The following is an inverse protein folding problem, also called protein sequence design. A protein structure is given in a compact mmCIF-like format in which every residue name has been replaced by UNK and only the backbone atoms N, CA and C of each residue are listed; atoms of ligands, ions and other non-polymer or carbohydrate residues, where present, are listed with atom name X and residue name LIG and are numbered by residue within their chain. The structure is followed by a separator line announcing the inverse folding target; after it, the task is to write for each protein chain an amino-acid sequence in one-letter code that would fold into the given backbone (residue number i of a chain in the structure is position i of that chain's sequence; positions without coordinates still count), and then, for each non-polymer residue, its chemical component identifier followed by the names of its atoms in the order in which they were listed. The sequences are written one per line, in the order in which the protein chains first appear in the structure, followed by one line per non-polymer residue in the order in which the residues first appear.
data_IF_568156609593
#
_entry.id   IF_568156609593
#
_cell.length_a   1.000
_cell.length_b   1.000
_cell.length_c   1.000
_cell.angle_alpha   90.00
_cell.angle_beta   90.00
_cell.angle_gamma   90.00
#
_symmetry.space_group_name_H-M   'P 1'
#
loop_
_entity.id
_entity.type
_entity.pdbx_description
1 polymer ?
#
# COMPACT_ATOMS: atom_id res chain seq x y z
N UNK A 1 -13.23 14.55 -12.59
CA UNK A 1 -13.16 15.58 -11.02
C UNK A 1 -11.64 15.79 -11.09
N UNK A 2 -11.09 17.13 -10.43
CA UNK A 2 -9.53 17.03 -9.84
C UNK A 2 -9.28 16.23 -8.73
N UNK A 3 -8.19 15.48 -8.99
CA UNK A 3 -7.79 15.03 -7.94
C UNK A 3 -7.07 15.77 -6.80
N UNK A 4 -7.66 16.00 -5.71
CA UNK A 4 -6.53 16.20 -4.72
C UNK A 4 -5.81 16.01 -3.85
N UNK A 5 -4.25 16.16 -4.22
CA UNK A 5 -3.27 15.63 -3.43
C UNK A 5 -2.66 16.98 -2.33
N UNK A 6 -3.23 16.60 -1.36
CA UNK A 6 -3.38 18.16 -0.70
C UNK A 6 -1.98 17.19 0.73
N UNK A 7 -1.46 18.31 1.10
CA UNK A 7 -0.14 17.85 2.22
C UNK A 7 -0.64 17.37 3.21
N UNK A 8 -0.02 16.69 4.02
CA UNK A 8 -0.09 16.15 5.52
C UNK A 8 -0.24 17.62 6.27
N UNK A 9 -1.70 17.49 6.93
CA UNK A 9 -1.80 18.25 8.03
C UNK A 9 -1.27 18.49 9.42
N UNK A 10 -0.82 16.91 9.64
CA UNK A 10 0.09 16.84 10.51
C UNK A 10 1.14 16.04 10.18
N UNK A 11 2.65 15.91 10.60
CA UNK A 11 3.82 14.84 10.63
C UNK A 11 4.70 14.91 11.50
N UNK A 12 5.75 13.95 12.01
CA UNK A 12 6.73 13.78 12.84
C UNK A 12 7.35 12.44 13.01
N UNK A 13 7.62 11.98 13.63
CA UNK A 13 8.00 10.95 13.98
C UNK A 13 7.90 10.68 15.69
N UNK A 14 7.97 9.34 16.01
CA UNK A 14 6.88 8.92 17.34
C UNK A 14 8.75 7.35 17.72
N UNK A 15 9.10 7.43 18.91
CA UNK A 15 9.85 6.69 19.26
C UNK A 15 9.30 4.83 19.54
N UNK A 16 9.57 4.39 18.42
CA UNK A 16 8.78 2.66 19.39
C UNK A 16 9.65 2.02 20.23
N UNK A 17 9.01 1.18 21.36
CA UNK A 17 9.24 0.72 22.47
C UNK A 17 10.97 -0.21 22.55
N UNK A 18 10.93 -0.35 21.03
CA UNK A 18 12.49 -1.33 20.24
C UNK A 18 13.56 0.03 20.23
N UNK A 19 13.05 1.14 20.53
CA UNK A 19 13.59 2.46 20.26
C UNK A 19 13.79 2.94 18.54
N UNK A 20 13.59 2.31 17.90
CA UNK A 20 13.19 2.70 16.67
C UNK A 20 12.38 4.16 16.20
N UNK A 21 12.72 4.79 15.48
CA UNK A 21 11.65 5.82 15.23
C UNK A 21 11.11 5.22 13.65
N UNK A 22 9.69 5.90 14.38
CA UNK A 22 8.61 5.69 12.86
C UNK A 22 7.53 7.30 12.61
N UNK A 23 7.92 6.89 11.45
CA UNK A 23 7.82 8.05 10.90
C UNK A 23 6.48 8.51 10.33
N UNK A 24 5.62 9.64 10.75
CA UNK A 24 3.75 9.40 10.52
C UNK A 24 2.89 10.39 9.76
N UNK A 25 2.31 10.52 9.05
CA UNK A 25 2.13 11.82 8.91
C UNK A 25 0.04 11.72 8.79
N UNK A 26 -0.93 13.02 9.36
CA UNK A 26 -2.09 13.14 9.42
C UNK A 26 -2.99 13.82 8.75
N UNK A 27 -3.99 13.80 7.65
CA UNK A 27 -4.63 14.78 7.63
C UNK A 27 -6.43 14.63 8.27
N UNK A 28 -6.99 15.43 7.93
CA UNK A 28 -8.56 15.22 8.70
C UNK A 28 -8.45 15.90 10.38
N UNK A 29 -9.70 15.63 10.79
CA UNK A 29 -9.97 16.28 11.74
C UNK A 29 -9.03 15.58 13.49
N UNK A 30 -8.54 15.81 14.07
CA UNK A 30 -7.83 15.79 14.88
C UNK A 30 -8.06 14.75 15.73
N UNK A 31 -9.34 14.70 16.25
CA UNK A 31 -10.40 13.88 16.85
C UNK A 31 -11.26 12.75 16.11
N UNK A 32 -11.11 12.79 14.64
CA UNK A 32 -11.76 11.82 13.78
C UNK A 32 -11.29 10.68 14.28
N UNK A 33 -11.89 9.96 13.65
CA UNK A 33 -11.73 8.02 13.72
C UNK A 33 -10.35 7.81 12.88
N UNK A 34 -9.31 7.05 13.41
CA UNK A 34 -8.78 6.66 12.35
C UNK A 34 -8.97 5.70 11.60
N UNK A 35 -8.24 5.85 10.56
CA UNK A 35 -8.57 5.16 9.30
C UNK A 35 -6.68 5.10 8.58
N UNK A 36 -5.74 3.93 9.15
CA UNK A 36 -4.20 3.81 8.22
C UNK A 36 -4.13 3.57 7.11
N UNK A 37 -3.79 4.41 6.39
CA UNK A 37 -2.62 3.98 5.03
C UNK A 37 -1.96 3.30 4.88
N UNK A 38 -1.75 1.67 4.79
CA UNK A 38 -0.27 1.80 3.69
C UNK A 38 -0.07 2.07 2.45
N UNK A 39 0.99 2.87 2.17
CA UNK A 39 1.04 3.31 1.24
C UNK A 39 1.65 2.15 -0.20
N UNK A 40 1.78 2.66 -1.47
CA UNK A 40 1.95 2.07 -2.41
C UNK A 40 3.96 1.88 -2.44
N UNK A 41 4.78 1.22 -3.55
CA UNK A 41 5.78 1.06 -3.98
C UNK A 41 6.46 2.25 -3.75
N UNK A 42 7.40 2.21 -2.74
CA UNK A 42 8.77 3.63 -2.94
C UNK A 42 8.06 4.65 -2.69
N UNK A 43 6.91 4.79 -1.81
CA UNK A 43 6.54 6.00 -1.78
C UNK A 43 6.31 6.09 0.25
N UNK A 44 6.43 7.59 0.73
CA UNK A 44 6.49 7.81 2.02
C UNK A 44 4.88 7.89 2.35
N UNK A 45 5.21 8.38 4.05
CA UNK A 45 3.72 8.78 4.72
C UNK A 45 3.08 9.93 4.23
N UNK A 46 3.61 10.82 3.20
CA UNK A 46 3.26 12.20 2.48
C UNK A 46 2.30 12.06 1.54
N UNK A 47 2.20 11.29 0.57
CA UNK A 47 1.28 10.84 -0.12
C UNK A 47 -0.35 10.07 0.45
N UNK A 48 -1.21 11.31 1.13
CA UNK A 48 -2.68 10.84 1.07
C UNK A 48 -3.63 10.53 0.41
N UNK A 49 -4.56 10.30 0.32
CA UNK A 49 -5.76 10.41 -0.13
C UNK A 49 -7.34 10.63 0.35
N UNK A 50 -8.06 11.62 0.04
CA UNK A 50 -9.74 11.71 0.17
C UNK A 50 -9.25 12.45 1.02
N UNK A 51 -8.61 13.59 0.76
CA UNK A 51 -8.97 15.03 1.59
C UNK A 51 -10.01 15.55 1.73
N UNK A 52 -11.19 15.90 0.71
CA UNK A 52 -11.84 16.48 0.80
C UNK A 52 -12.80 15.54 0.85
N UNK A 53 -12.46 14.57 1.49
CA UNK A 53 -13.89 13.80 2.19
C UNK A 53 -13.96 13.48 3.59
N UNK A 54 -12.77 13.60 4.06
CA UNK A 54 -12.16 13.41 5.43
C UNK A 54 -13.11 14.01 6.17
N UNK A 55 -13.29 15.37 6.57
CA UNK A 55 -13.91 16.48 7.75
C UNK A 55 -15.31 15.90 7.94
N UNK A 56 -16.16 16.06 6.59
CA UNK A 56 -17.68 15.33 6.31
C UNK A 56 -17.66 14.26 7.12
N UNK A 57 -16.79 12.96 6.73
CA UNK A 57 -17.01 11.59 7.20
C UNK A 57 -16.25 11.58 8.74
N UNK A 58 -15.38 12.54 9.11
CA UNK A 58 -15.10 12.33 10.67
C UNK A 58 -13.63 11.42 10.66
N UNK A 59 -12.89 11.58 9.65
CA UNK A 59 -12.00 10.76 9.85
C UNK A 59 -10.60 10.97 9.99
N UNK A 60 -9.67 10.83 10.40
CA UNK A 60 -8.30 11.08 10.94
C UNK A 60 -7.97 9.97 9.88
N UNK A 61 -6.94 10.17 8.54
CA UNK A 61 -6.32 9.48 7.93
C UNK A 61 -5.19 9.75 8.83
N UNK A 62 -4.57 8.00 8.64
CA UNK A 62 -3.06 8.20 8.89
C UNK A 62 -1.94 7.33 8.44
N UNK A 63 -0.80 7.95 8.00
CA UNK A 63 0.01 6.97 7.04
C UNK A 63 1.50 6.87 7.84
N UNK A 64 1.37 5.79 7.72
CA UNK A 64 2.99 5.43 8.48
C UNK A 64 4.24 4.98 6.97
N UNK A 65 5.23 5.92 7.56
CA UNK A 65 6.47 5.30 7.14
C UNK A 65 6.78 3.97 7.04
N UNK A 66 6.85 2.68 6.20
CA UNK A 66 7.57 1.28 6.61
C UNK A 66 8.99 1.51 6.61
N UNK A 67 9.76 0.77 7.75
CA UNK A 67 10.92 0.77 7.88
C UNK A 67 11.87 0.99 6.70
N UNK A 68 12.89 1.74 6.92
CA UNK A 68 13.79 2.28 5.98
C UNK A 68 13.36 3.31 4.91
N UNK A 69 12.15 3.46 5.11
CA UNK A 69 11.23 4.42 4.18
C UNK A 69 11.22 5.42 5.04
N UNK A 70 11.59 6.90 3.95
CA UNK A 70 10.65 8.42 4.68
C UNK A 70 11.84 8.67 6.11
N UNK A 71 11.10 8.84 7.08
CA UNK A 71 11.76 8.97 8.32
C UNK A 71 11.40 8.23 9.66
N UNK A 72 11.29 6.79 8.85
CA UNK A 72 11.12 5.53 9.28
C UNK A 72 12.90 4.58 9.79
N UNK A 73 12.98 4.42 10.58
CA UNK A 73 14.59 4.03 10.66
C UNK A 73 14.54 2.84 10.05
N UNK A 74 15.48 2.23 9.43
CA UNK A 74 15.33 0.82 9.14
C UNK A 74 15.06 -0.45 10.14
N UNK A 75 14.85 -1.42 9.42
CA UNK A 75 15.04 -2.57 10.48
C UNK A 75 15.32 -3.70 9.36
N UNK A 76 16.25 -4.12 9.32
CA UNK A 76 17.10 -5.08 8.52
C UNK A 76 16.32 -6.16 9.04
N UNK A 77 16.36 -7.26 8.18
CA UNK A 77 15.64 -8.56 8.48
C UNK A 77 14.64 -8.91 8.89
N UNK A 78 13.45 -7.58 8.74
CA UNK A 78 12.22 -7.31 8.69
C UNK A 78 11.19 -8.70 8.24
N UNK A 79 10.07 -8.79 8.24
CA UNK A 79 9.38 -9.78 7.76
C UNK A 79 7.97 -8.69 7.63
N UNK A 80 7.07 -9.27 6.95
CA UNK A 80 5.34 -8.95 6.77
C UNK A 80 4.64 -9.18 8.15
N UNK A 81 5.14 -9.78 9.13
CA UNK A 81 4.79 -10.13 10.45
C UNK A 81 4.88 -9.01 11.48
N UNK A 82 6.18 -8.49 11.21
CA UNK A 82 6.68 -6.96 12.41
C UNK A 82 5.66 -6.05 11.84
N UNK A 83 5.39 -5.78 10.76
CA UNK A 83 4.52 -4.35 10.51
C UNK A 83 3.19 -4.28 11.78
N UNK A 84 2.81 -5.12 11.84
CA UNK A 84 1.31 -5.18 12.70
C UNK A 84 1.76 -4.65 14.24
N UNK A 85 2.85 -5.08 14.28
CA UNK A 85 3.73 -5.00 15.69
C UNK A 85 3.86 -3.15 15.76
N UNK A 86 4.77 -2.74 14.60
CA UNK A 86 4.94 -1.31 14.60
C UNK A 86 3.55 -0.60 14.72
N UNK A 87 3.01 -1.01 14.11
CA UNK A 87 0.98 -0.31 13.86
C UNK A 87 0.72 -0.04 15.08
N UNK A 88 0.32 -1.28 16.09
CA UNK A 88 -0.08 -1.69 17.42
C UNK A 88 0.62 -0.50 18.05
N UNK A 89 2.32 -0.78 18.25
CA UNK A 89 2.99 0.56 18.97
C UNK A 89 2.54 1.70 18.64
N UNK A 90 2.22 1.92 17.85
CA UNK A 90 1.99 3.13 17.53
C UNK A 90 0.58 3.71 17.95
N UNK A 91 0.13 2.67 18.20
CA UNK A 91 -1.46 2.74 18.63
C UNK A 91 -2.77 2.67 18.05
N UNK A 92 -2.82 1.92 16.86
CA UNK A 92 -3.75 1.64 15.61
C UNK A 92 -3.90 0.49 15.87
N UNK A 93 -4.68 -0.01 17.03
CA UNK A 93 -4.87 -1.44 16.93
C UNK A 93 -6.95 -1.56 16.72
N UNK A 94 -7.46 -2.36 16.27
CA UNK A 94 -8.98 -2.76 15.79
C UNK A 94 -9.26 -1.19 14.82
N UNK A 95 -8.24 -0.58 13.91
CA UNK A 95 -9.02 0.65 13.09
C UNK A 95 -8.77 0.23 11.60
N UNK A 96 -9.82 0.87 11.09
CA UNK A 96 -9.58 0.44 9.50
C UNK A 96 -8.91 1.07 8.95
N UNK A 97 -8.07 -0.33 8.14
CA UNK A 97 -6.85 -0.02 7.39
C UNK A 97 -7.05 -0.35 5.52
N UNK A 98 -6.41 0.36 5.13
CA UNK A 98 -5.94 0.97 3.39
C UNK A 98 -4.69 0.30 2.89
N UNK A 99 -5.09 -0.69 2.56
CA UNK A 99 -3.63 -0.88 1.61
C UNK A 99 -3.65 -0.86 0.06
N UNK A 100 -2.75 -0.06 -0.18
CA UNK A 100 -2.78 0.54 -1.61
C UNK A 100 -1.91 -0.15 -2.49
N UNK A 101 -1.75 -0.89 -3.35
CA UNK A 101 -0.28 -1.15 -4.40
C UNK A 101 0.03 -1.94 -3.91
N UNK A 102 1.72 -1.82 -3.61
CA UNK A 102 2.03 -2.77 -2.96
C UNK A 102 2.12 -2.56 -0.84
N UNK A 103 1.68 -1.69 -0.40
CA UNK A 103 1.00 -1.72 0.86
C UNK A 103 -0.18 -2.98 0.80
N UNK A 104 -0.44 -3.45 -0.16
CA UNK A 104 -1.55 -4.57 -0.28
C UNK A 104 -1.28 -5.76 1.17
N UNK A 105 -0.32 -6.51 1.05
CA UNK A 105 0.33 -6.99 1.55
C UNK A 105 0.55 -7.06 3.09
N UNK A 106 1.22 -5.61 3.21
CA UNK A 106 1.03 -4.99 5.03
C UNK A 106 -0.19 -4.91 5.50
N UNK A 107 -0.76 -4.61 4.39
CA UNK A 107 -2.51 -4.11 5.07
C UNK A 107 -2.91 -5.25 5.44
N UNK A 108 -3.13 -6.62 4.71
CA UNK A 108 -3.23 -7.95 5.15
C UNK A 108 -2.74 -8.62 6.01
N UNK A 109 -1.16 -8.24 6.39
CA UNK A 109 -0.59 -8.54 7.41
C UNK A 109 -1.51 -8.31 8.65
N UNK A 110 -1.48 -6.83 8.96
CA UNK A 110 -2.76 -6.29 9.91
C UNK A 110 -3.40 -6.97 10.10
N UNK A 111 -4.66 -7.09 9.37
CA UNK A 111 -5.37 -8.08 9.53
C UNK A 111 -5.40 -9.57 9.73
N UNK A 112 -4.42 -10.10 9.23
CA UNK A 112 -4.25 -11.17 9.90
C UNK A 112 -4.05 -11.39 11.08
N UNK A 113 -3.08 -10.74 11.91
CA UNK A 113 -2.76 -10.54 13.08
C UNK A 113 -3.86 -10.20 13.87
N UNK A 114 -4.98 -9.67 13.67
CA UNK A 114 -5.85 -8.96 14.73
C UNK A 114 -5.92 -7.63 14.96
N UNK A 115 -4.60 -6.53 14.00
CA UNK A 115 -4.62 -5.32 14.65
C UNK A 115 -5.80 -4.52 13.10
N UNK A 116 -6.16 -4.93 12.72
CA UNK A 116 -6.88 -3.72 11.51
C UNK A 116 -8.74 -4.38 11.60
N UNK A 117 -9.30 -3.53 12.33
CA UNK A 117 -10.82 -3.98 12.59
C UNK A 117 -11.32 -3.82 11.30
N UNK A 118 -11.05 -3.27 10.18
CA UNK A 118 -12.06 -3.91 8.55
C UNK A 118 -10.58 -3.18 7.66
N UNK A 119 -11.12 -4.18 6.14
CA UNK A 119 -9.74 -3.31 5.40
C UNK A 119 -10.41 -3.02 3.90
N UNK A 120 -9.91 -2.19 3.47
CA UNK A 120 -9.97 -1.85 2.25
C UNK A 120 -8.65 -2.31 1.42
N UNK A 121 -8.43 -3.47 0.53
CA UNK A 121 -7.23 -3.23 -0.55
C UNK A 121 -7.64 -2.68 -1.99
N UNK A 122 -6.81 -1.84 -2.28
CA UNK A 122 -6.98 -1.04 -3.71
C UNK A 122 -5.93 -0.76 -4.01
N UNK A 123 -6.15 -1.57 -5.31
CA UNK A 123 -5.13 -2.11 -6.43
C UNK A 123 -3.74 -2.39 -6.21
N UNK A 124 -4.15 -3.25 -5.30
CA UNK A 124 -3.49 -4.26 -4.45
C UNK A 124 -2.54 -5.03 -5.27
N UNK A 125 -1.15 -5.28 -5.15
CA UNK A 125 -0.23 -6.15 -5.15
C UNK A 125 -0.68 -7.53 -4.78
N UNK A 126 -1.14 -8.63 -5.65
CA UNK A 126 -1.40 -9.56 -5.44
C UNK A 126 -0.01 -10.92 -4.57
N UNK A 127 -0.28 -11.91 -4.33
CA UNK A 127 0.36 -12.61 -3.81
C UNK A 127 1.27 -13.47 -5.41
N UNK A 128 1.78 -12.85 -5.81
CA UNK A 128 1.79 -13.99 -7.48
C UNK A 128 2.99 -14.93 -6.89
N UNK A 129 3.44 -14.86 -5.64
CA UNK A 129 4.27 -16.02 -5.88
C UNK A 129 3.50 -17.57 -5.53
N UNK A 130 2.13 -17.22 -5.18
CA UNK A 130 0.94 -18.17 -5.12
C UNK A 130 1.17 -19.25 -6.42
N UNK A 131 0.75 -20.34 -6.24
CA UNK A 131 0.48 -21.50 -6.73
C UNK A 131 -0.50 -21.51 -8.04
N UNK A 132 -1.12 -20.76 -7.21
CA UNK A 132 -2.53 -20.49 -8.25
C UNK A 132 -2.37 -19.27 -9.57
N UNK A 133 -1.30 -18.73 -9.58
CA UNK A 133 -0.72 -17.80 -10.16
C UNK A 133 0.12 -18.19 -11.29
N UNK A 134 1.00 -19.23 -11.26
CA UNK A 134 2.52 -19.58 -11.54
C UNK A 134 2.32 -19.46 -13.39
N UNK A 135 0.84 -20.54 -13.74
CA UNK A 135 0.54 -20.61 -15.22
C UNK A 135 0.35 -19.47 -16.01
N UNK A 136 -0.02 -18.38 -15.41
CA UNK A 136 -0.83 -17.25 -15.43
C UNK A 136 0.63 -15.65 -15.78
N UNK A 137 1.28 -16.00 -15.46
CA UNK A 137 2.46 -14.66 -14.86
C UNK A 137 3.06 -14.99 -16.68
N UNK A 138 3.73 -13.79 -16.56
CA UNK A 138 4.34 -13.56 -17.83
C UNK A 138 5.81 -14.18 -17.40
N UNK A 139 6.58 -14.57 -18.37
CA UNK A 139 7.64 -14.88 -18.23
C UNK A 139 8.67 -14.07 -17.21
N UNK A 140 8.83 -12.69 -17.54
CA UNK A 140 9.78 -12.04 -16.77
C UNK A 140 9.49 -12.09 -15.32
N UNK A 141 7.78 -12.08 -15.12
CA UNK A 141 7.81 -11.62 -13.43
C UNK A 141 7.74 -12.94 -13.04
N UNK A 142 8.15 -14.21 -13.64
CA UNK A 142 7.73 -15.31 -13.08
C UNK A 142 9.36 -15.51 -12.88
N UNK A 143 10.25 -15.25 -13.60
CA UNK A 143 11.81 -14.77 -13.18
C UNK A 143 11.82 -14.36 -12.03
N UNK A 144 11.40 -13.15 -11.93
CA UNK A 144 11.77 -12.33 -10.47
C UNK A 144 11.16 -12.69 -9.69
N UNK A 145 9.79 -13.68 -9.15
CA UNK A 145 9.06 -14.31 -8.24
C UNK A 145 10.13 -15.88 -8.24
N UNK A 146 10.68 -16.49 -9.27
CA UNK A 146 11.62 -17.43 -8.87
C UNK A 146 12.96 -16.82 -8.28
N UNK A 147 13.70 -15.62 -8.40
CA UNK A 147 14.51 -15.19 -7.73
C UNK A 147 14.58 -14.85 -6.46
N UNK A 148 13.16 -14.15 -6.35
CA UNK A 148 12.71 -13.89 -5.02
C UNK A 148 12.76 -14.82 -3.95
N UNK A 149 12.28 -16.04 -4.44
CA UNK A 149 11.98 -17.50 -3.45
C UNK A 149 13.83 -17.89 -3.88
N UNK A 150 14.42 -17.99 -4.61
CA UNK A 150 15.65 -18.82 -4.21
C UNK A 150 16.48 -17.91 -3.56
N UNK A 151 16.98 -16.66 -3.98
CA UNK A 151 17.46 -16.33 -3.45
C UNK A 151 17.41 -14.41 -3.07
N UNK A 152 16.67 -14.33 -1.72
CA UNK A 152 16.07 -12.90 -1.43
C UNK A 152 17.11 -11.69 -1.53
N UNK A 153 18.44 -12.59 -0.91
CA UNK A 153 19.41 -11.14 -0.80
C UNK A 153 20.07 -10.88 -1.96
N UNK A 154 20.11 -11.70 -3.40
CA UNK A 154 19.95 -10.98 -4.63
C UNK A 154 19.39 -10.23 -5.12
N UNK A 155 17.80 -11.13 -5.00
CA UNK A 155 16.53 -10.13 -5.56
C UNK A 155 16.67 -8.71 -4.51
N UNK A 156 16.93 -8.46 -3.16
CA UNK A 156 17.02 -7.31 -2.55
C UNK A 156 18.39 -6.63 -3.18
N UNK A 157 19.56 -6.69 -3.69
CA UNK A 157 20.39 -5.91 -4.08
C UNK A 157 19.69 -5.80 -5.60
N UNK A 158 19.33 -6.56 -6.10
CA UNK A 158 18.84 -6.14 -7.68
C UNK A 158 17.74 -4.97 -7.49
N UNK A 159 16.81 -4.94 -6.36
CA UNK A 159 15.44 -3.51 -6.47
C UNK A 159 16.12 -2.54 -5.71
N UNK A 160 17.80 -2.66 -5.09
CA UNK A 160 18.16 -1.71 -4.45
C UNK A 160 18.81 -0.36 -5.71
N UNK A 161 19.08 -1.10 -6.87
CA UNK A 161 19.28 -0.50 -8.04
C UNK A 161 17.89 0.67 -8.35
N UNK A 162 17.18 0.67 -7.90
CA UNK A 162 15.95 1.00 -8.41
C UNK A 162 16.02 2.80 -7.66
N UNK A 163 15.33 4.06 -8.04
CA UNK A 163 15.57 5.40 -7.93
C UNK A 163 14.01 5.48 -8.05
N UNK A 164 13.97 6.64 -7.16
CA UNK A 164 12.15 7.12 -7.39
C UNK A 164 11.93 7.72 -9.00
N UNK A 165 13.23 8.23 -9.82
CA UNK A 165 12.69 8.39 -11.10
C UNK A 165 12.34 7.31 -12.21
N UNK A 166 13.60 5.81 -11.85
CA UNK A 166 13.20 4.83 -12.25
C UNK A 166 11.70 4.39 -12.34
N UNK A 167 11.11 4.41 -10.49
CA UNK A 167 9.91 3.97 -10.27
C UNK A 167 9.21 5.22 -11.38
N UNK A 168 8.96 6.04 -11.14
CA UNK A 168 8.13 6.69 -11.97
C UNK A 168 7.79 6.56 -13.13
N UNK A 169 9.00 6.37 -13.78
CA UNK A 169 9.20 5.52 -15.46
C UNK A 169 8.51 4.42 -15.08
N UNK A 170 8.71 3.76 -14.87
CA UNK A 170 8.16 2.44 -14.73
C UNK A 170 6.27 2.55 -14.81
N UNK A 171 5.92 3.40 -13.85
CA UNK A 171 4.53 3.46 -13.36
C UNK A 171 3.85 4.06 -14.21
N UNK A 172 4.31 5.76 -14.26
CA UNK A 172 3.14 6.55 -15.15
C UNK A 172 2.73 6.34 -16.72
N UNK A 173 4.23 6.10 -17.56
CA UNK A 173 3.99 5.80 -19.17
C UNK A 173 3.52 4.26 -19.11
N UNK A 174 3.19 3.36 -18.17
CA UNK A 174 2.87 1.70 -18.55
C UNK A 174 1.14 2.08 -17.85
N UNK A 175 0.77 3.27 -17.15
CA UNK A 175 -0.26 3.26 -16.79
C UNK A 175 -1.63 3.76 -17.81
N UNK A 176 -2.68 3.32 -17.83
CA UNK A 176 -3.88 3.71 -18.95
C UNK A 176 -3.98 5.07 -18.75
N UNK A 177 -4.54 5.66 -20.02
CA UNK A 177 -4.56 6.82 -19.76
C UNK A 177 -5.44 7.74 -18.92
N UNK A 178 -6.72 7.17 -18.54
CA UNK A 178 -7.22 7.40 -17.42
C UNK A 178 -6.75 7.53 -15.86
N UNK A 179 -5.58 6.88 -15.57
CA UNK A 179 -4.64 6.60 -14.53
C UNK A 179 -3.81 8.05 -14.88
N UNK A 180 -3.32 7.95 -16.07
CA UNK A 180 -2.15 8.83 -16.71
C UNK A 180 -2.77 10.26 -16.41
N UNK A 181 -3.99 10.58 -16.34
CA UNK A 181 -4.43 11.99 -16.42
C UNK A 181 -4.65 12.21 -14.49
N UNK A 182 -4.54 10.90 -13.96
CA UNK A 182 -4.54 11.70 -12.69
C UNK A 182 -2.98 12.04 -11.85
N UNK A 183 -2.02 10.89 -12.57
CA UNK A 183 -0.38 11.06 -12.37
C UNK A 183 0.16 12.11 -12.58
N UNK A 184 0.02 12.83 -13.86
CA UNK A 184 -0.03 13.74 -14.38
C UNK A 184 -0.45 15.13 -14.28
N UNK A 185 -1.27 14.83 -13.73
CA UNK A 185 -2.38 16.77 -13.17
C UNK A 185 -0.77 16.88 -12.31
N UNK A 186 -0.30 18.44 -12.57
CA UNK A 186 1.08 19.07 -12.08
C UNK A 186 0.03 18.93 -10.29
N UNK A 187 -0.42 19.04 -9.69
CA UNK A 187 -0.28 19.38 -8.27
C UNK A 187 -0.16 18.27 -8.01
N UNK A 188 -0.78 16.74 -8.16
CA UNK A 188 -0.44 15.47 -7.73
C UNK A 188 1.05 14.68 -8.17
N UNK A 189 1.63 15.15 -9.50
CA UNK A 189 2.56 14.89 -9.71
C UNK A 189 3.83 15.48 -8.83
N UNK A 190 3.75 16.42 -8.72
CA UNK A 190 4.60 17.29 -7.43
C UNK A 190 4.49 16.76 -6.29
N UNK A 191 3.25 16.27 -5.56
CA UNK A 191 3.08 15.34 -4.07
C UNK A 191 3.41 13.89 -4.38
N UNK A 192 3.10 13.08 -5.54
CA UNK A 192 3.77 12.14 -5.46
C UNK A 192 5.03 11.90 -5.78
N UNK A 193 6.10 12.79 -6.16
CA UNK A 193 7.28 12.47 -7.00
C UNK A 193 7.91 13.51 -5.66
N UNK A 194 7.58 14.04 -4.86
CA UNK A 194 7.96 14.17 -3.65
C UNK A 194 8.05 13.14 -2.52
N UNK A 195 7.04 12.31 -2.59
CA UNK A 195 6.59 11.17 -2.18
C UNK A 195 7.59 10.34 -1.87
N UNK A 196 7.63 9.74 -3.03
CA UNK A 196 9.10 8.94 -3.51
C UNK A 196 10.33 9.36 -2.94
N UNK A 197 10.88 10.40 -3.66
CA UNK A 197 12.42 10.92 -3.30
C UNK A 197 12.21 11.22 -1.73
N UNK A 198 11.05 11.33 -1.06
CA UNK A 198 11.34 11.11 0.73
C UNK A 198 11.30 9.64 1.26
N UNK A 199 10.30 8.65 0.54
CA UNK A 199 11.12 7.38 0.81
C UNK A 199 12.51 6.87 0.35
N UNK A 200 13.06 7.63 -0.53
CA UNK A 200 14.37 6.74 -0.93
C UNK A 200 15.22 7.81 -0.30
N UNK A 201 15.01 9.00 0.80
CA UNK A 201 15.67 9.60 1.28
C UNK A 201 17.05 8.88 2.38
N UNK A 202 16.87 7.75 2.73
CA UNK A 202 18.07 6.63 3.60
C UNK A 202 18.68 5.66 2.30
N UNK A 203 18.05 6.13 1.08
CA UNK A 203 18.68 5.18 0.05
C UNK A 203 17.54 4.27 -0.42
N UNK A 204 17.52 3.29 -1.03
CA UNK A 204 16.91 2.34 -1.69
C UNK A 204 16.28 1.10 -1.15
N UNK A 205 17.22 0.36 0.44
CA UNK A 205 17.37 -0.60 0.79
C UNK A 205 15.76 -1.04 1.40
N UNK A 206 14.91 -0.27 1.99
CA UNK A 206 13.83 -0.25 2.67
C UNK A 206 13.06 -0.48 1.22
N UNK A 207 12.76 0.25 0.55
CA UNK A 207 12.21 -0.03 -1.45
C UNK A 207 12.22 -1.53 -1.25
N UNK A 208 13.77 -1.97 -1.75
CA UNK A 208 13.74 -3.31 -2.07
C UNK A 208 13.43 -4.41 -1.21
N UNK A 209 13.95 -4.60 0.31
CA UNK A 209 13.01 -4.82 1.37
C UNK A 209 11.46 -5.53 0.90
N UNK A 210 10.57 -4.14 1.07
CA UNK A 210 9.47 -4.11 0.73
C UNK A 210 8.96 -5.26 -0.46
N UNK A 211 10.14 -4.73 -1.90
CA UNK A 211 9.51 -5.41 -2.76
C UNK A 211 9.64 -7.03 -2.70
N UNK A 212 10.52 -7.48 -2.13
CA UNK A 212 11.06 -8.92 -1.93
C UNK A 212 10.16 -9.68 -0.84
N UNK A 213 9.26 -8.67 0.06
CA UNK A 213 8.56 -9.15 0.94
C UNK A 213 6.99 -8.93 -0.03
N UNK A 214 6.74 -8.23 -0.70
CA UNK A 214 5.54 -8.26 -1.55
C UNK A 214 5.23 -9.03 -2.32
N UNK A 215 7.01 -9.61 -3.23
CA UNK A 215 6.69 -10.84 -4.48
C UNK A 215 6.66 -12.04 -4.00
N UNK A 216 6.91 -12.18 -2.62
CA UNK A 216 7.26 -13.34 -1.85
C UNK A 216 6.39 -14.33 -1.15
N UNK A 217 6.12 -15.33 -1.16
CA UNK A 217 5.61 -15.75 -0.22
C UNK A 217 4.74 -14.99 0.85
N UNK A 218 3.07 -14.82 1.35
CA UNK A 218 3.09 -14.10 2.53
C UNK A 218 2.92 -15.49 3.69
N UNK A 219 3.96 -14.85 4.42
CA UNK A 219 3.31 -15.83 6.45
C UNK A 219 2.79 -16.32 6.56
N UNK A 220 1.50 -15.14 6.53
CA UNK A 220 0.10 -15.56 6.87
C UNK A 220 -1.06 -16.40 6.19
N UNK A 221 -1.95 -16.60 7.04
CA UNK A 221 -2.99 -17.67 6.22
C UNK A 221 -4.38 -16.22 6.00
N UNK A 222 -4.50 -15.68 4.81
CA UNK A 222 -5.38 -15.22 4.64
C UNK A 222 -7.11 -15.84 4.68
N UNK A 223 -7.24 -17.12 4.89
CA UNK A 223 -8.53 -17.83 5.44
C UNK A 223 -8.53 -17.59 6.62
N UNK A 224 -7.31 -16.98 7.44
CA UNK A 224 -7.91 -16.82 9.11
C UNK A 224 -8.37 -15.46 8.72
N UNK A 225 -8.31 -14.48 8.11
CA UNK A 225 -9.21 -13.17 7.89
C UNK A 225 -9.98 -13.05 8.72
N UNK A 226 -11.01 -12.20 9.79
CA UNK A 226 -12.46 -12.67 9.89
C UNK A 226 -12.94 -11.45 9.74
N UNK A 227 -12.18 -10.50 9.88
CA UNK A 227 -12.88 -8.80 9.71
C UNK A 227 -13.37 -8.43 8.39
N UNK A 228 -13.91 -7.52 8.37
CA UNK A 228 -14.81 -7.21 6.75
C UNK A 228 -14.01 -6.72 5.64
N UNK A 229 -14.00 -6.96 4.38
CA UNK A 229 -12.84 -6.82 3.52
C UNK A 229 -12.93 -6.71 2.34
N UNK A 230 -12.95 -5.36 1.40
CA UNK A 230 -13.38 -4.71 0.32
C UNK A 230 -11.99 -4.75 -0.35
N UNK A 231 -11.98 -5.40 -1.48
CA UNK A 231 -11.55 -5.39 -2.63
C UNK A 231 -11.40 -4.33 -4.09
N UNK A 232 -10.64 -3.40 -4.43
CA UNK A 232 -11.54 -2.46 -4.88
C UNK A 232 -9.80 -2.44 -6.11
N UNK A 233 -10.39 -3.05 -7.47
CA UNK A 233 -9.82 -2.70 -8.81
C UNK A 233 -10.22 -2.16 -9.92
N UNK A 234 -9.29 -1.28 -11.02
CA UNK A 234 -10.04 -0.62 -11.67
C UNK A 234 -10.25 -1.81 -13.17
N UNK A 235 -10.75 -1.69 -13.70
CA UNK A 235 -11.15 -2.96 -14.81
C UNK A 235 -10.08 -2.69 -15.36
N UNK A 236 -9.66 -1.62 -16.02
CA UNK A 236 -7.94 -1.58 -16.72
C UNK A 236 -6.74 -1.88 -16.16
N UNK A 237 -7.14 -2.03 -14.54
CA UNK A 237 -5.38 -2.60 -14.00
C UNK A 237 -5.00 -3.97 -14.70
N UNK A 238 -3.86 -3.67 -14.89
CA UNK A 238 -3.05 -5.38 -15.60
C UNK A 238 -1.57 -5.12 -14.68
N UNK A 239 -1.75 -4.46 -13.91
CA UNK A 239 -0.05 -4.04 -13.19
C UNK A 239 -0.05 -4.65 -11.89
N UNK A 240 -1.36 -4.99 -10.92
CA UNK A 240 -1.36 -4.57 -9.62
C UNK A 240 -1.60 -6.16 -9.07
N UNK A 241 -2.48 -6.75 -10.01
CA UNK A 241 -2.78 -8.07 -9.90
C UNK A 241 -3.27 -8.90 -11.48
N UNK A 242 -2.60 -10.29 -10.91
CA UNK A 242 -3.27 -10.93 -13.00
C UNK A 242 -4.43 -10.84 -12.81
N UNK A 243 -5.46 -11.19 -12.23
CA UNK A 243 -7.18 -11.16 -12.49
C UNK A 243 -7.50 -10.27 -11.42
N UNK A 244 -7.13 -8.99 -11.00
CA UNK A 244 -7.81 -8.08 -10.40
C UNK A 244 -8.33 -8.13 -8.98
N UNK A 245 -7.48 -9.16 -8.74
CA UNK A 245 -8.19 -9.39 -6.89
C UNK A 245 -9.10 -10.61 -7.07
N UNK A 246 -8.84 -11.62 -7.97
CA UNK A 246 -10.35 -12.12 -7.91
C UNK A 246 -10.34 -13.66 -7.49
N UNK A 247 -8.81 -13.90 -7.13
CA UNK A 247 -8.23 -15.17 -6.45
C UNK A 247 -7.86 -14.51 -5.00
N UNK A 248 -7.61 -13.17 -4.67
CA UNK A 248 -7.14 -12.79 -3.44
C UNK A 248 -8.51 -12.89 -2.96
N UNK A 249 -9.75 -12.38 -3.65
CA UNK A 249 -11.03 -12.11 -3.23
C UNK A 249 -11.62 -14.05 -2.74
N UNK A 250 -11.04 -15.06 -3.57
CA UNK A 250 -11.44 -16.41 -2.98
C UNK A 250 -11.02 -17.19 -1.69
N UNK A 251 -9.61 -16.40 -1.89
CA UNK A 251 -8.94 -17.06 -0.52
C UNK A 251 -9.20 -16.37 0.53
N UNK A 252 -10.15 -14.95 0.89
CA UNK A 252 -9.79 -14.71 1.97
C UNK A 252 -11.57 -14.31 2.34
N UNK A 253 -12.27 -15.50 3.45
CA UNK A 253 -13.66 -15.50 3.60
C UNK A 253 -14.35 -14.02 3.86
N UNK A 254 -15.55 -13.89 3.15
CA UNK A 254 -16.39 -12.82 2.83
C UNK A 254 -16.07 -11.66 2.18
N UNK A 255 -15.51 -11.66 1.62
CA UNK A 255 -14.12 -10.43 1.18
C UNK A 255 -15.55 -10.03 -0.15
N UNK A 256 -15.55 -8.86 -0.43
CA UNK A 256 -16.25 -8.39 -1.06
C UNK A 256 -15.35 -6.96 -2.44
N UNK A 257 -15.38 -7.84 -3.31
CA UNK A 257 -15.15 -7.44 -4.76
C UNK A 257 -15.47 -6.64 -5.75
N UNK A 258 -15.05 -5.71 -5.98
CA UNK A 258 -15.15 -4.10 -6.45
C UNK A 258 -14.68 -3.73 -7.68
N UNK A 259 -14.91 -4.05 -9.10
CA UNK A 259 -14.49 -3.73 -10.30
C UNK A 259 -15.15 -2.57 -10.42
N UNK A 260 -13.79 -1.33 -10.62
CA UNK A 260 -14.57 0.06 -10.74
C UNK A 260 -14.17 0.09 -12.50
N UNK A 261 -15.30 0.71 -13.16
CA UNK A 261 -14.88 0.75 -14.65
C UNK A 261 -14.60 2.38 -14.92
N UNK A 262 -13.24 2.37 -16.53
CA UNK A 262 -13.06 2.68 -16.76
C UNK A 262 -12.15 3.41 -15.99
N UNK A 263 -11.09 2.62 -15.30
CA UNK A 263 -9.85 2.93 -14.14
C UNK A 263 -9.34 2.14 -14.40
N UNK A 264 -7.94 1.97 -14.15
CA UNK A 264 -6.78 0.98 -13.78
C UNK A 264 -6.19 1.33 -12.14
N UNK A 265 -4.93 1.22 -12.16
CA UNK A 265 -4.36 1.26 -10.83
C UNK A 265 -4.81 2.78 -9.73
N UNK A 266 -5.64 3.67 -10.68
CA UNK A 266 -5.51 5.03 -10.32
C UNK A 266 -7.00 4.90 -8.82
N UNK A 267 -7.86 3.87 -8.85
CA UNK A 267 -8.76 3.89 -8.20
C UNK A 267 -9.30 4.31 -6.63
N UNK A 268 -7.77 4.46 -6.10
CA UNK A 268 -7.76 5.02 -4.21
C UNK A 268 -8.06 6.15 -4.44
N UNK A 269 -7.54 7.48 -5.46
CA UNK A 269 -8.00 8.87 -5.50
C UNK A 269 -9.42 9.22 -6.55
N UNK A 270 -9.33 8.52 -7.25
CA UNK A 270 -10.63 8.82 -7.95
C UNK A 270 -11.75 8.38 -7.32
N UNK A 271 -12.09 7.23 -6.26
CA UNK A 271 -12.89 6.65 -5.70
C UNK A 271 -12.52 6.73 -4.15
N UNK A 272 -11.95 7.79 -3.69
CA UNK A 272 -11.67 7.73 -2.57
C UNK A 272 -12.87 8.05 -1.41
N UNK A 273 -14.02 8.87 -1.76
CA UNK A 273 -15.49 9.05 -0.93
C UNK A 273 -15.74 7.53 -0.47
N UNK A 274 -15.72 6.61 -1.99
CA UNK A 274 -16.67 5.40 -1.33
C UNK A 274 -15.77 4.66 -0.70
N UNK A 275 -14.25 4.14 -1.15
CA UNK A 275 -13.80 3.73 -0.40
C UNK A 275 -13.80 3.82 1.30
N UNK A 276 -13.68 5.38 1.35
CA UNK A 276 -14.00 5.76 2.90
C UNK A 276 -15.49 5.68 3.52
N UNK A 277 -15.94 5.64 2.72
CA UNK A 277 -17.82 5.27 3.05
C UNK A 277 -17.69 3.63 3.82
N UNK A 278 -17.44 3.18 3.21
CA UNK A 278 -17.45 1.20 2.86
C UNK A 278 -16.16 1.04 3.98
N UNK A 279 -15.47 1.62 4.31
CA UNK A 279 -14.82 1.72 5.98
C UNK A 279 -15.34 2.01 6.85
N UNK A 280 -15.98 2.97 6.95
CA UNK A 280 -17.15 3.33 8.71
C UNK A 280 -18.31 2.95 8.46
N UNK A 281 -18.71 2.37 7.03
CA UNK A 281 -20.05 1.90 7.55
C UNK A 281 -20.29 0.99 8.28
N UNK A 282 -21.31 1.08 9.44
CA UNK A 282 -21.42 0.05 10.66
C UNK A 282 -21.82 -1.72 10.21
#
# INVERSE_FOLDING_TARGET
MSVKAEPPARLGQVTLPDGRRLGWAEWGPRDGRPVLLCPGAGTSRRLGFGAGHLDELGIRLVSLDRPGLGASDPSPGRTLDDWPRDVRAFGLDGVPVVGFSQGAPFALACAAAGVAGRLAIVSGADEVAAPEFRADLPEELRGLVDSVASDPAAAEEFFARFSPDALWHMIVPNSPAEDRAVYEDPAFARAYRQAMAEAFQQGPAGYARDTVLAMGRWPFDLGSITVPVDLWYGELDRSHSPDQGATLARRIPGARRHLVPGIGGAVLWTHAGDILRALTES
#
